data_IF_953262104834
#
_entry.id   IF_953262104834
#
_cell.length_a   1.000
_cell.length_b   1.000
_cell.length_c   1.000
_cell.angle_alpha   90.00
_cell.angle_beta   90.00
_cell.angle_gamma   90.00
#
_symmetry.space_group_name_H-M   'P 1'
#
loop_
_entity.id
_entity.type
_entity.pdbx_description
1 polymer ?
#
# COMPACT_ATOMS: atom_id res chain seq x y z
N UNK A 1 -3.91 23.90 19.96
CA UNK A 1 -2.60 23.22 19.23
C UNK A 1 -2.92 22.30 18.67
N UNK A 2 -3.83 22.82 17.54
CA UNK A 2 -4.21 21.95 16.39
C UNK A 2 -3.85 22.61 15.22
N UNK A 3 -3.24 23.86 15.17
CA UNK A 3 -2.52 24.41 13.93
C UNK A 3 -1.80 23.11 13.12
N UNK A 4 -0.38 22.33 14.17
CA UNK A 4 0.43 21.99 13.30
C UNK A 4 0.08 20.65 13.09
N UNK A 5 -1.01 20.04 12.30
CA UNK A 5 -1.54 18.94 12.21
C UNK A 5 -1.74 19.57 10.70
N UNK A 6 -1.77 20.53 10.61
CA UNK A 6 -2.00 20.24 9.15
C UNK A 6 -1.20 20.99 8.36
N UNK A 7 -0.18 21.42 9.03
CA UNK A 7 1.18 21.95 8.06
C UNK A 7 2.24 20.94 7.69
N UNK A 8 1.63 20.03 8.18
CA UNK A 8 2.46 18.66 7.55
C UNK A 8 1.72 18.04 6.60
N UNK A 9 0.66 18.40 6.12
CA UNK A 9 -0.51 18.39 4.63
C UNK A 9 0.42 19.04 3.58
N UNK A 10 0.27 17.91 2.87
CA UNK A 10 0.72 18.61 1.29
C UNK A 10 2.49 19.19 1.46
N UNK A 11 3.25 19.26 2.62
CA UNK A 11 4.25 19.27 2.58
C UNK A 11 5.31 17.65 2.99
N UNK A 12 6.16 17.41 2.45
CA UNK A 12 7.08 16.13 3.04
C UNK A 12 7.80 16.36 3.89
N UNK A 13 8.65 17.62 4.24
CA UNK A 13 9.24 17.78 4.73
C UNK A 13 9.36 17.28 6.68
N UNK A 14 8.09 17.49 7.17
CA UNK A 14 7.45 17.03 8.40
C UNK A 14 7.23 15.42 8.20
N UNK A 15 7.19 14.83 8.75
CA UNK A 15 7.17 13.24 8.73
C UNK A 15 7.24 12.33 8.24
N UNK A 16 8.17 12.92 7.81
CA UNK A 16 9.26 12.22 6.01
C UNK A 16 9.52 10.74 6.38
N UNK A 17 9.39 10.06 7.55
CA UNK A 17 9.84 8.34 7.67
C UNK A 17 8.40 8.00 7.68
N UNK A 18 7.62 8.13 8.23
CA UNK A 18 5.93 7.42 8.05
C UNK A 18 5.66 7.90 6.94
N UNK A 19 5.34 9.35 5.76
CA UNK A 19 4.86 8.87 4.75
C UNK A 19 6.25 7.68 3.61
N UNK A 20 7.37 7.77 4.04
CA UNK A 20 8.06 7.03 3.44
C UNK A 20 7.62 5.61 3.99
N UNK A 21 7.63 5.28 5.34
CA UNK A 21 6.89 3.87 4.91
C UNK A 21 5.87 3.43 4.48
N UNK A 22 4.78 4.38 4.92
CA UNK A 22 3.57 3.89 4.23
C UNK A 22 3.81 3.69 2.54
N UNK A 23 4.49 4.44 1.82
CA UNK A 23 4.81 4.56 0.12
C UNK A 23 5.53 2.96 -0.06
N UNK A 24 6.81 2.60 0.72
CA UNK A 24 7.25 1.80 0.80
C UNK A 24 6.46 0.67 1.13
N UNK A 25 5.67 0.52 1.93
CA UNK A 25 4.89 -0.63 2.02
C UNK A 25 3.74 -0.78 0.93
N UNK A 26 3.63 0.77 0.46
CA UNK A 26 2.08 0.05 -0.44
C UNK A 26 2.58 -0.58 -1.91
N UNK A 27 4.44 0.16 -2.20
CA UNK A 27 5.30 -0.79 -2.97
C UNK A 27 5.72 -2.13 -3.09
N UNK A 28 5.64 -2.61 -1.78
CA UNK A 28 6.19 -4.19 -2.00
C UNK A 28 4.59 -4.43 -1.78
N UNK A 29 3.47 -4.56 -0.91
CA UNK A 29 2.17 -4.96 -1.24
C UNK A 29 1.76 -5.15 -2.87
N UNK A 30 2.13 -4.23 -4.01
CA UNK A 30 1.91 -4.09 -5.26
C UNK A 30 3.05 -5.18 -6.12
N UNK A 31 3.96 -5.37 -4.90
CA UNK A 31 5.54 -6.34 -5.58
C UNK A 31 4.94 -7.73 -5.67
N UNK A 32 3.98 -7.60 -4.16
CA UNK A 32 3.58 -9.01 -3.75
C UNK A 32 2.25 -9.62 -5.09
N UNK A 33 1.42 -8.63 -5.02
CA UNK A 33 0.33 -8.44 -6.22
C UNK A 33 0.46 -9.07 -7.74
N UNK A 34 1.44 -8.40 -8.00
CA UNK A 34 2.29 -8.66 -9.15
C UNK A 34 3.02 -10.11 -9.41
N UNK A 35 3.47 -10.67 -8.29
CA UNK A 35 4.49 -11.70 -8.20
C UNK A 35 3.26 -12.77 -8.03
N UNK A 36 2.14 -12.63 -7.05
CA UNK A 36 0.77 -13.83 -6.89
C UNK A 36 0.40 -13.58 -8.34
N UNK A 37 -0.18 -12.80 -8.99
CA UNK A 37 -0.53 -12.81 -10.39
C UNK A 37 0.27 -13.34 -11.58
N UNK A 38 1.73 -13.00 -11.87
CA UNK A 38 2.16 -13.47 -12.46
C UNK A 38 2.11 -15.20 -12.04
N UNK A 39 2.31 -15.87 -10.88
CA UNK A 39 1.80 -17.00 -10.59
C UNK A 39 0.83 -17.93 -10.70
N UNK A 40 0.17 -17.11 -11.48
CA UNK A 40 -1.52 -17.40 -11.07
C UNK A 40 -2.22 -18.19 -10.08
N UNK A 41 -1.85 -17.41 -8.96
CA UNK A 41 -1.99 -16.82 -7.48
C UNK A 41 -3.44 -15.99 -7.67
N UNK A 42 -4.55 -15.77 -9.39
CA UNK A 42 -5.70 -14.81 -9.15
C UNK A 42 -6.70 -15.04 -8.25
N UNK A 43 -6.58 -16.17 -7.77
CA UNK A 43 -7.86 -16.54 -6.53
C UNK A 43 -7.54 -16.31 -4.91
N UNK A 44 -6.13 -15.99 -4.66
CA UNK A 44 -6.17 -15.18 -3.49
C UNK A 44 -6.97 -14.03 -3.09
N UNK A 45 -7.62 -13.26 -3.80
CA UNK A 45 -8.30 -12.11 -3.20
C UNK A 45 -8.79 -11.79 -4.59
N UNK A 46 -10.49 -12.26 -4.47
CA UNK A 46 -11.53 -12.20 -5.66
C UNK A 46 -12.22 -10.60 -6.27
N UNK A 47 -11.55 -9.41 -5.29
CA UNK A 47 -11.30 -8.08 -5.83
C UNK A 47 -9.99 -8.35 -6.60
N UNK A 48 -8.93 -8.12 -6.16
CA UNK A 48 -7.82 -8.45 -7.45
C UNK A 48 -7.88 -8.56 -8.77
N UNK A 49 -8.71 -10.18 -8.53
CA UNK A 49 -8.86 -10.79 -9.71
C UNK A 49 -9.63 -9.69 -10.51
N UNK A 50 -10.70 -8.98 -10.94
CA UNK A 50 -10.96 -8.32 -11.78
C UNK A 50 -10.08 -6.73 -12.29
N UNK A 51 -9.47 -6.44 -10.95
CA UNK A 51 -8.27 -4.86 -11.27
C UNK A 51 -6.96 -5.74 -12.12
N UNK A 52 -6.42 -7.40 -11.71
CA UNK A 52 -5.67 -7.89 -13.14
C UNK A 52 -5.65 -7.47 -14.32
N UNK A 53 -7.39 -7.55 -14.90
CA UNK A 53 -7.63 -7.64 -15.91
C UNK A 53 -7.38 -5.84 -16.88
N UNK A 54 -7.36 -5.18 -15.55
CA UNK A 54 -7.10 -4.23 -16.47
C UNK A 54 -6.02 -3.10 -15.20
N UNK A 55 -4.65 -3.40 -15.83
CA UNK A 55 -3.54 -3.13 -15.59
C UNK A 55 -3.04 -1.92 -15.23
N UNK A 56 -3.96 -0.76 -15.67
CA UNK A 56 -3.77 0.36 -15.52
C UNK A 56 -4.69 0.87 -13.84
N UNK A 57 -5.88 0.19 -13.96
CA UNK A 57 -6.72 0.42 -12.45
C UNK A 57 -6.02 -0.52 -11.71
N UNK A 58 -5.14 -1.25 -11.54
CA UNK A 58 -4.14 -2.17 -10.35
C UNK A 58 -3.54 -0.78 -10.40
N UNK A 59 -2.36 -0.13 -11.10
CA UNK A 59 -1.57 1.16 -10.76
C UNK A 59 -2.19 2.41 -10.42
N UNK A 60 -3.50 2.42 -10.39
CA UNK A 60 -4.44 4.08 -9.98
C UNK A 60 -4.36 3.27 -8.40
N UNK A 61 -5.00 1.89 -8.32
CA UNK A 61 -5.31 1.99 -6.60
C UNK A 61 -4.39 1.32 -5.80
N UNK A 62 -2.99 1.14 -6.48
CA UNK A 62 -1.50 0.53 -5.64
C UNK A 62 -0.73 1.26 -5.49
N UNK A 63 -0.95 2.12 -6.08
CA UNK A 63 0.43 3.39 -6.53
C UNK A 63 0.03 4.77 -6.45
N UNK A 64 -1.06 5.29 -7.23
CA UNK A 64 -1.40 6.65 -7.46
C UNK A 64 -2.59 6.79 -6.16
N UNK A 65 -3.32 6.06 -5.63
CA UNK A 65 -3.81 6.54 -4.58
C UNK A 65 -3.52 6.43 -3.18
N UNK A 66 -2.34 5.64 -2.94
CA UNK A 66 -1.54 5.61 -1.95
C UNK A 66 -0.03 6.72 -2.02
N UNK A 67 0.00 7.17 -2.81
CA UNK A 67 0.78 8.40 -3.09
C UNK A 67 -0.01 9.35 -2.76
N UNK A 68 -1.09 9.86 -3.19
CA UNK A 68 -1.93 10.89 -3.22
C UNK A 68 -2.36 11.27 -1.59
N UNK A 69 -2.79 9.63 -1.02
CA UNK A 69 -2.84 9.56 0.59
C UNK A 69 -1.87 10.07 1.18
N UNK A 70 -0.57 9.77 0.57
CA UNK A 70 0.99 9.97 1.63
C UNK A 70 1.44 11.28 1.51
N UNK A 71 0.56 12.15 0.81
CA UNK A 71 0.56 13.45 0.19
C UNK A 71 -0.03 14.32 0.95
N UNK A 72 -1.33 13.95 1.10
CA UNK A 72 -2.45 14.66 1.63
C UNK A 72 -2.88 15.01 3.10
N UNK A 73 -2.39 13.69 3.45
CA UNK A 73 -2.54 13.23 5.51
C UNK A 73 -1.31 13.74 5.73
N UNK A 74 -1.69 14.27 6.81
CA UNK A 74 -0.44 14.29 7.93
C UNK A 74 0.54 12.80 8.11
N UNK A 75 1.76 13.06 8.68
CA UNK A 75 2.08 11.37 8.65
C UNK A 75 1.75 10.76 10.20
N UNK A 76 1.30 11.50 10.68
CA UNK A 76 1.03 10.57 12.09
C UNK A 76 -0.32 9.78 12.24
N UNK A 77 -1.31 10.41 11.26
CA UNK A 77 -2.13 9.59 11.18
C UNK A 77 -2.31 8.17 9.84
N UNK A 78 -1.16 8.55 9.17
CA UNK A 78 -0.91 7.57 8.74
C UNK A 78 -0.20 6.27 9.61
N UNK A 79 0.33 6.30 10.59
CA UNK A 79 0.52 5.19 11.52
C UNK A 79 -0.90 4.05 11.38
N UNK A 80 -2.08 4.32 11.54
CA UNK A 80 -2.72 3.02 11.39
C UNK A 80 -3.19 2.47 10.00
N UNK A 81 -2.99 3.13 9.42
CA UNK A 81 -2.95 2.74 8.20
C UNK A 81 -1.05 1.58 7.62
N UNK A 82 -0.56 2.33 8.17
CA UNK A 82 0.76 1.76 7.71
C UNK A 82 0.53 0.06 8.65
N UNK A 83 0.19 0.17 9.78
CA UNK A 83 0.30 -0.82 10.90
C UNK A 83 -0.85 -2.46 9.87
N UNK A 84 -2.14 -2.02 9.28
CA UNK A 84 -2.92 -2.43 8.52
C UNK A 84 -2.34 -2.96 7.73
N UNK A 85 -1.39 -2.08 6.37
CA UNK A 85 -0.78 -2.47 5.41
C UNK A 85 0.02 -3.29 5.79
N UNK A 86 0.76 -3.46 7.06
CA UNK A 86 1.61 -4.52 7.23
C UNK A 86 1.30 -5.22 7.53
N UNK A 87 -0.18 -5.66 8.09
CA UNK A 87 -0.68 -7.13 8.54
C UNK A 87 -1.26 -7.66 7.32
N UNK A 88 -1.62 -6.86 5.98
CA UNK A 88 -2.13 -7.38 5.11
C UNK A 88 -0.86 -7.86 4.09
N UNK A 89 0.60 -7.68 4.35
CA UNK A 89 1.76 -7.69 3.44
C UNK A 89 2.20 -8.69 3.95
N UNK A 90 1.79 -8.95 5.25
CA UNK A 90 2.60 -10.45 5.97
C UNK A 90 1.74 -11.47 5.25
N UNK A 91 0.28 -11.40 5.47
CA UNK A 91 -0.66 -12.51 5.37
C UNK A 91 0.13 -12.53 3.82
N UNK A 92 -0.23 -11.61 2.77
CA UNK A 92 0.20 -12.08 1.46
C UNK A 92 1.26 -12.79 1.34
N UNK A 93 2.10 -12.14 2.02
CA UNK A 93 3.34 -13.11 1.80
C UNK A 93 3.98 -14.41 2.49
N UNK A 94 3.13 -14.74 3.69
CA UNK A 94 2.90 -15.73 4.01
C UNK A 94 2.26 -16.84 3.37
N UNK A 95 1.09 -16.51 2.68
CA UNK A 95 0.24 -17.22 1.66
C UNK A 95 0.75 -17.51 0.62
N UNK A 96 1.68 -16.74 0.24
CA UNK A 96 2.34 -16.86 -1.48
C UNK A 96 3.47 -17.62 -0.67
N UNK A 97 3.70 -17.99 0.00
CA UNK A 97 5.84 -18.56 0.29
C UNK A 97 4.61 -20.25 0.71
N UNK A 98 3.54 -20.57 1.58
CA UNK A 98 2.74 -22.00 1.45
C UNK A 98 2.23 -22.20 0.07
N UNK A 99 1.81 -21.53 -0.90
CA UNK A 99 2.18 -21.89 -1.70
C UNK A 99 2.92 -21.95 -2.76
N UNK A 100 3.75 -22.12 -2.57
CA UNK A 100 5.22 -22.25 -3.31
C UNK A 100 6.21 -23.21 -2.73
N UNK A 101 5.81 -23.73 -1.48
CA UNK A 101 6.61 -24.81 -1.17
C UNK A 101 5.68 -26.09 -1.39
#
# INVERSE_FOLDING_TARGET
MTANLWESAATFRQCTAEKASFFLLSQFDLTLTILAVYLGFAELNPVIRYLVNIPVLLLVIKLAIPLLIAWLIPGKLLLPSIALLGLVAVWNLKELILYLL
#
